data_IF_334891934702
#
_entry.id   IF_334891934702
#
_cell.length_a   1.000
_cell.length_b   1.000
_cell.length_c   1.000
_cell.angle_alpha   90.00
_cell.angle_beta   90.00
_cell.angle_gamma   90.00
#
_symmetry.space_group_name_H-M   'P 1'
#
loop_
_entity.id
_entity.type
_entity.pdbx_description
1 polymer ?
#
# COMPACT_ATOMS: atom_id res chain seq x y z
N UNK A 1 -8.98 -11.33 4.48
CA UNK A 1 -7.29 -11.18 5.02
C UNK A 1 -6.36 -9.69 5.38
N UNK A 2 -5.47 -9.99 6.41
CA UNK A 2 -4.52 -9.39 6.84
C UNK A 2 -3.75 -9.14 6.07
N UNK A 3 -2.89 -7.60 5.38
CA UNK A 3 -2.06 -7.33 4.32
C UNK A 3 -0.93 -6.48 4.89
N UNK A 4 0.41 -6.42 5.28
CA UNK A 4 1.46 -5.36 5.40
C UNK A 4 1.82 -4.52 3.98
N UNK A 5 1.35 -3.51 3.60
CA UNK A 5 1.57 -2.77 2.37
C UNK A 5 2.79 -1.54 2.83
N UNK A 6 3.55 -1.85 1.99
CA UNK A 6 5.07 -0.87 1.93
C UNK A 6 5.27 -0.15 0.98
N UNK A 7 4.48 1.54 1.00
CA UNK A 7 4.53 2.22 -0.24
C UNK A 7 5.64 3.54 0.12
N UNK A 8 5.62 4.34 -1.21
CA UNK A 8 6.39 5.42 -0.82
C UNK A 8 5.63 6.89 -1.22
N UNK A 9 5.63 7.66 -0.84
CA UNK A 9 5.02 9.31 -1.25
C UNK A 9 5.85 9.78 -2.54
N UNK A 10 5.18 9.74 -3.37
CA UNK A 10 5.64 10.52 -4.68
C UNK A 10 5.99 12.16 -4.26
N UNK A 11 7.11 12.30 -4.21
CA UNK A 11 7.91 13.72 -4.23
C UNK A 11 8.83 14.08 -2.99
N UNK A 12 8.24 12.76 -2.23
CA UNK A 12 9.02 12.97 -0.53
C UNK A 12 10.45 12.44 -0.72
N UNK A 13 11.67 12.68 -0.41
CA UNK A 13 12.34 12.26 -0.38
C UNK A 13 12.33 11.80 1.04
N UNK A 14 12.75 10.17 1.46
CA UNK A 14 12.82 9.56 2.31
C UNK A 14 13.49 8.09 2.21
N UNK A 15 14.50 7.84 3.33
CA UNK A 15 15.24 6.66 2.88
C UNK A 15 15.09 5.52 2.97
N UNK A 16 13.30 5.39 3.51
CA UNK A 16 13.23 4.15 4.05
C UNK A 16 11.65 4.37 3.41
N UNK A 17 11.06 3.56 2.84
CA UNK A 17 9.29 3.38 2.79
C UNK A 17 8.59 3.14 3.79
N UNK A 18 7.25 3.65 3.70
CA UNK A 18 6.35 3.46 4.94
C UNK A 18 5.58 2.41 4.88
N UNK A 19 5.22 1.95 5.85
CA UNK A 19 4.53 0.80 6.19
C UNK A 19 2.77 0.64 6.74
N UNK A 20 1.93 0.26 6.05
CA UNK A 20 0.80 0.17 6.50
C UNK A 20 0.41 -1.22 7.15
N UNK A 21 0.70 -1.53 8.48
CA UNK A 21 0.60 -3.01 8.73
C UNK A 21 -0.86 -2.95 9.03
N UNK A 22 -1.61 -4.34 9.13
CA UNK A 22 -2.94 -4.72 9.67
C UNK A 22 -4.10 -3.77 8.50
N UNK A 23 -3.72 -4.12 7.08
CA UNK A 23 -4.91 -3.57 6.43
C UNK A 23 -5.22 -4.76 5.87
N UNK A 24 -7.12 -4.53 6.00
CA UNK A 24 -7.91 -5.47 5.78
C UNK A 24 -8.30 -5.39 4.65
N UNK A 25 -8.44 -6.72 4.09
CA UNK A 25 -8.80 -6.94 2.82
C UNK A 25 -9.78 -8.15 2.02
N UNK A 26 -10.59 -7.99 0.90
CA UNK A 26 -11.21 -9.16 1.09
C UNK A 26 -10.28 -10.62 0.34
N UNK A 27 -10.56 -11.61 1.00
CA UNK A 27 -9.63 -12.84 0.63
C UNK A 27 -8.91 -13.08 -0.91
N UNK A 28 -10.54 -12.70 -1.96
CA UNK A 28 -10.21 -13.00 -2.93
C UNK A 28 -9.52 -12.12 -4.13
N UNK A 29 -8.98 -11.30 -2.93
CA UNK A 29 -8.42 -9.76 -3.83
C UNK A 29 -7.04 -10.24 -4.44
N UNK A 30 -5.88 -10.34 -5.35
CA UNK A 30 -4.72 -10.32 -5.94
C UNK A 30 -4.32 -9.11 -5.19
N UNK A 31 -2.89 -8.95 -5.54
CA UNK A 31 -1.78 -8.04 -5.01
C UNK A 31 -1.81 -7.12 -5.99
N UNK A 32 -2.32 -7.21 -7.36
CA UNK A 32 -1.90 -6.50 -8.10
C UNK A 32 -3.91 -5.31 -7.32
N UNK A 33 -4.89 -5.72 -7.27
CA UNK A 33 -6.50 -5.50 -7.16
C UNK A 33 -5.81 -4.41 -5.41
N UNK A 34 -4.98 -5.09 -4.59
CA UNK A 34 -4.67 -4.61 -3.30
C UNK A 34 -3.95 -2.73 -3.37
N UNK A 35 -2.89 -2.99 -4.61
CA UNK A 35 -2.14 -1.78 -4.99
C UNK A 35 -2.80 -1.28 -5.40
N UNK A 36 -3.44 -1.39 -6.58
CA UNK A 36 -4.58 -0.44 -6.89
C UNK A 36 -5.46 0.41 -6.39
N UNK A 37 -6.21 -0.23 -5.41
CA UNK A 37 -6.89 0.17 -4.66
C UNK A 37 -6.37 1.34 -3.91
N UNK A 38 -5.24 0.66 -2.89
CA UNK A 38 -4.61 1.30 -2.09
C UNK A 38 -4.06 2.54 -2.99
N UNK A 39 -3.23 2.71 -3.76
CA UNK A 39 -2.67 3.73 -5.04
C UNK A 39 -4.00 4.82 -5.17
N UNK A 40 -4.74 4.25 -5.52
CA UNK A 40 -5.85 5.05 -5.59
C UNK A 40 -6.56 5.57 -4.53
N UNK A 41 -6.81 5.06 -3.39
CA UNK A 41 -7.38 5.41 -2.24
C UNK A 41 -6.45 6.85 -1.63
N UNK A 42 -5.08 6.97 -1.89
CA UNK A 42 -4.33 7.78 -1.31
C UNK A 42 -3.45 8.46 -2.30
N UNK A 43 -4.29 8.82 -3.34
CA UNK A 43 -4.07 9.48 -4.75
C UNK A 43 -3.20 10.99 -4.62
N UNK A 44 -4.16 11.39 -3.42
CA UNK A 44 -3.64 13.20 -3.15
C UNK A 44 -2.39 13.11 -2.06
N UNK A 45 -2.02 11.82 -1.45
CA UNK A 45 -1.30 11.93 -0.63
C UNK A 45 -0.23 12.62 -0.76
N UNK A 46 0.45 13.69 -0.41
CA UNK A 46 1.27 14.44 -0.32
C UNK A 46 1.50 15.52 -1.79
N UNK A 47 -0.04 15.01 -2.05
CA UNK A 47 0.08 16.06 -3.68
C UNK A 47 0.32 15.03 -4.95
N UNK A 48 0.81 14.12 -4.94
CA UNK A 48 1.36 13.58 -5.56
C UNK A 48 0.55 11.46 -5.65
N UNK A 49 0.26 11.31 -4.59
CA UNK A 49 -0.08 10.15 -4.24
C UNK A 49 1.01 9.05 -3.87
N UNK A 50 0.56 8.03 -4.20
CA UNK A 50 1.98 7.13 -3.29
C UNK A 50 1.97 6.01 -4.21
N UNK A 51 3.31 5.56 -4.50
CA UNK A 51 3.25 4.01 -5.22
C UNK A 51 3.80 2.92 -3.80
N UNK A 52 2.67 1.78 -4.19
CA UNK A 52 2.97 0.64 -3.54
C UNK A 52 4.25 -0.15 -4.42
N UNK A 53 5.26 -0.80 -3.41
CA UNK A 53 6.28 -1.57 -3.66
C UNK A 53 5.96 -2.83 -2.96
N UNK A 54 5.52 -2.80 -2.28
CA UNK A 54 5.50 -4.35 -1.82
C UNK A 54 3.89 -4.64 -0.87
N UNK A 55 3.78 -5.83 -1.32
CA UNK A 55 2.42 -6.06 -0.15
C UNK A 55 2.86 -7.76 0.26
N UNK A 56 3.07 -7.64 1.63
CA UNK A 56 3.02 -9.43 2.67
C UNK A 56 1.93 -9.32 2.79
N UNK A 57 1.67 -10.62 2.67
CA UNK A 57 0.21 -11.65 3.62
C UNK A 57 0.48 -11.78 4.68
N UNK A 58 -0.49 -11.21 5.91
CA UNK A 58 -0.10 -11.72 7.08
C UNK A 58 -0.75 -12.59 7.43
N UNK A 59 -0.07 -14.04 7.27
CA UNK A 59 -1.15 -14.97 7.26
C UNK A 59 -1.88 -15.55 8.77
N UNK A 60 -2.78 -15.43 9.08
CA UNK A 60 -3.76 -16.31 10.41
C UNK A 60 -4.40 -16.71 10.30
#
# INVERSE_FOLDING_TARGET
>A
MKVSIEYIVIGREKKYPDVAGEVYVPDDWTKEKIKEWFEDRHHNLGGKGVEVINIETNGD
#
